data_IF_105449513110
#
_entry.id   IF_105449513110
#
_cell.length_a   1.000
_cell.length_b   1.000
_cell.length_c   1.000
_cell.angle_alpha   90.00
_cell.angle_beta   90.00
_cell.angle_gamma   90.00
#
_symmetry.space_group_name_H-M   'P 1'
#
loop_
_entity.id
_entity.type
_entity.pdbx_description
1 polymer ?
#
# COMPACT_ATOMS: atom_id res chain seq x y z
N UNK A 1 -5.38 21.73 -10.96
CA UNK A 1 -5.44 20.72 -10.07
C UNK A 1 -7.00 20.45 -10.26
N UNK A 2 -7.24 18.92 -10.01
CA UNK A 2 -8.26 18.57 -10.20
C UNK A 2 -9.73 18.83 -9.38
N UNK A 3 -10.54 18.97 -9.39
CA UNK A 3 -11.58 19.06 -8.34
C UNK A 3 -12.85 18.64 -8.92
N UNK A 4 -13.74 17.29 -7.55
CA UNK A 4 -14.59 16.80 -8.11
C UNK A 4 -15.81 16.83 -7.04
N UNK A 5 -16.71 16.74 -7.35
CA UNK A 5 -18.02 16.81 -6.65
C UNK A 5 -17.74 15.51 -5.73
N UNK A 6 -18.45 15.68 -4.00
CA UNK A 6 -18.67 14.90 -3.15
C UNK A 6 -19.84 14.19 -3.32
N UNK A 7 -19.96 12.43 -3.02
CA UNK A 7 -21.07 11.91 -2.53
C UNK A 7 -21.66 12.52 -0.98
N UNK A 8 -22.99 12.77 -1.08
CA UNK A 8 -23.87 13.10 0.02
C UNK A 8 -24.54 14.38 -0.30
N UNK A 9 -24.99 15.18 -1.12
CA UNK A 9 -25.32 16.27 -1.97
C UNK A 9 -26.78 15.69 -3.20
N UNK A 10 -27.47 16.20 -2.73
CA UNK A 10 -28.62 16.01 -3.83
C UNK A 10 -29.32 17.72 -4.48
N UNK A 11 -28.93 17.66 -5.79
CA UNK A 11 -29.30 18.80 -6.31
C UNK A 11 -31.08 18.19 -6.36
N UNK A 12 -32.12 19.52 -5.71
CA UNK A 12 -33.39 19.76 -5.56
C UNK A 12 -33.64 20.86 -5.95
N UNK A 13 -34.73 20.51 -6.73
CA UNK A 13 -35.84 22.32 -6.79
C UNK A 13 -36.90 22.37 -5.88
N UNK A 14 -36.81 23.45 -5.43
CA UNK A 14 -38.04 23.70 -4.68
C UNK A 14 -38.10 25.42 -4.84
N UNK A 15 -39.69 25.15 -5.60
CA UNK A 15 -40.55 26.29 -6.31
C UNK A 15 -39.78 26.67 -7.51
N UNK A 16 -39.06 27.95 -7.48
CA UNK A 16 -38.27 28.43 -8.45
C UNK A 16 -36.76 28.30 -8.34
N UNK A 17 -36.21 27.70 -6.94
CA UNK A 17 -34.99 28.00 -6.93
C UNK A 17 -34.31 26.68 -6.54
N UNK A 18 -33.16 26.30 -6.63
CA UNK A 18 -32.27 25.41 -6.73
C UNK A 18 -31.76 25.26 -5.70
N UNK A 19 -31.62 24.09 -4.62
CA UNK A 19 -31.21 23.52 -3.34
C UNK A 19 -29.91 22.69 -3.72
N UNK A 20 -28.63 22.47 -3.28
CA UNK A 20 -27.68 21.40 -3.25
C UNK A 20 -28.09 21.14 -1.65
N UNK A 21 -28.77 20.05 -1.52
CA UNK A 21 -28.96 19.94 -0.03
C UNK A 21 -28.18 18.55 0.57
N UNK A 22 -27.84 18.59 1.67
CA UNK A 22 -26.98 17.17 2.12
C UNK A 22 -27.98 16.41 2.56
N UNK A 23 -27.19 14.96 2.41
CA UNK A 23 -27.97 13.77 3.01
C UNK A 23 -26.90 12.80 3.31
N UNK A 24 -27.18 12.10 4.45
CA UNK A 24 -25.91 10.64 5.19
C UNK A 24 -25.15 11.49 5.91
N UNK A 25 -24.13 10.92 5.66
CA UNK A 25 -22.81 11.45 6.87
C UNK A 25 -23.10 12.99 6.61
N UNK A 26 -23.10 13.89 5.06
CA UNK A 26 -23.20 15.17 5.37
C UNK A 26 -24.20 15.97 6.20
N UNK A 27 -24.91 14.82 6.88
CA UNK A 27 -26.36 15.68 7.63
C UNK A 27 -25.82 15.27 9.05
N UNK A 28 -25.36 13.95 9.45
CA UNK A 28 -24.99 13.95 10.83
C UNK A 28 -23.38 14.91 11.15
N UNK A 29 -22.92 15.15 9.92
CA UNK A 29 -21.53 16.52 9.91
C UNK A 29 -22.38 17.42 10.01
N UNK A 30 -23.48 18.23 10.26
CA UNK A 30 -24.49 19.36 10.42
C UNK A 30 -24.09 19.90 9.49
N UNK A 31 -23.68 19.95 8.32
CA UNK A 31 -23.82 20.38 6.67
C UNK A 31 -25.40 21.01 6.75
N UNK A 32 -25.28 22.41 5.80
CA UNK A 32 -26.68 22.67 5.33
C UNK A 32 -26.86 22.60 3.94
N UNK A 33 -27.99 23.07 3.85
CA UNK A 33 -28.27 23.07 2.20
C UNK A 33 -28.00 24.49 1.51
N UNK A 34 -27.15 24.84 0.41
CA UNK A 34 -26.61 25.76 0.01
C UNK A 34 -27.82 25.67 -1.28
N UNK A 35 -27.92 27.34 -1.26
CA UNK A 35 -28.82 27.38 -2.74
C UNK A 35 -28.37 27.92 -3.65
N UNK A 36 -28.27 27.13 -5.20
CA UNK A 36 -27.82 27.74 -6.36
C UNK A 36 -28.46 28.57 -6.95
N UNK A 37 -27.26 29.78 -7.09
CA UNK A 37 -28.06 30.79 -8.07
C UNK A 37 -27.75 29.80 -9.91
N UNK A 38 -28.05 30.84 -11.10
CA UNK A 38 -27.71 30.19 -12.35
C UNK A 38 -26.26 29.72 -12.46
N UNK A 39 -25.48 30.98 -12.36
CA UNK A 39 -23.75 30.34 -12.87
C UNK A 39 -23.09 29.04 -11.67
N UNK A 40 -23.67 29.31 -10.61
CA UNK A 40 -23.76 27.82 -9.57
C UNK A 40 -24.14 26.78 -9.63
N UNK A 41 -25.32 26.51 -10.41
CA UNK A 41 -25.75 25.52 -10.83
C UNK A 41 -25.15 25.05 -12.13
N UNK A 42 -24.55 25.74 -12.97
CA UNK A 42 -23.85 25.50 -14.19
C UNK A 42 -22.00 25.03 -14.05
N UNK A 43 -21.77 25.52 -12.79
CA UNK A 43 -20.49 24.97 -12.47
C UNK A 43 -20.64 23.65 -11.77
N UNK A 44 -21.66 23.48 -10.78
CA UNK A 44 -21.97 22.01 -10.41
C UNK A 44 -22.64 21.57 -11.24
N UNK A 45 -23.16 21.28 -12.58
CA UNK A 45 -22.96 20.56 -13.65
C UNK A 45 -21.86 19.74 -14.22
N UNK A 46 -21.31 21.05 -14.84
CA UNK A 46 -19.70 20.71 -15.25
C UNK A 46 -19.04 20.17 -14.35
N UNK A 47 -19.20 19.78 -13.42
CA UNK A 47 -18.22 19.12 -12.31
C UNK A 47 -18.91 17.74 -12.49
N UNK A 48 -19.73 17.29 -12.93
CA UNK A 48 -20.35 16.15 -13.12
C UNK A 48 -18.89 14.92 -13.13
N UNK A 49 -18.18 15.01 -13.69
CA UNK A 49 -16.63 14.94 -14.60
C UNK A 49 -15.45 15.74 -13.53
N UNK A 50 -14.16 15.34 -13.38
CA UNK A 50 -13.54 16.13 -12.73
C UNK A 50 -12.99 17.21 -13.19
N UNK A 51 -12.52 18.07 -12.97
CA UNK A 51 -12.55 19.39 -13.63
C UNK A 51 -11.40 20.25 -13.04
N UNK A 52 -10.32 20.54 -14.18
CA UNK A 52 -9.56 21.77 -13.34
C UNK A 52 -10.12 23.26 -13.29
N UNK A 53 -9.40 24.24 -12.24
CA UNK A 53 -10.02 25.47 -12.31
C UNK A 53 -10.29 26.23 -13.82
N UNK A 54 -9.12 26.08 -14.55
CA UNK A 54 -9.05 27.01 -15.72
C UNK A 54 -9.56 25.88 -17.18
N UNK A 55 -9.92 24.25 -16.77
CA UNK A 55 -11.42 24.11 -17.67
C UNK A 55 -12.15 24.09 -17.02
N UNK A 56 -12.41 24.77 -16.12
CA UNK A 56 -13.96 25.27 -15.70
C UNK A 56 -14.55 26.67 -16.37
N UNK A 57 -12.98 27.52 -16.22
CA UNK A 57 -13.14 28.90 -16.66
C UNK A 57 -13.35 28.81 -18.27
N UNK A 58 -12.37 28.02 -18.78
CA UNK A 58 -12.61 27.92 -20.33
C UNK A 58 -14.55 27.33 -20.90
N UNK A 59 -14.78 26.79 -20.25
CA UNK A 59 -16.24 26.32 -20.14
C UNK A 59 -17.25 27.14 -19.99
N UNK A 60 -16.81 27.78 -18.96
CA UNK A 60 -18.46 29.10 -18.30
C UNK A 60 -17.61 29.98 -19.40
N UNK A 61 -16.68 30.57 -19.90
CA UNK A 61 -16.54 31.73 -20.92
C UNK A 61 -16.73 31.19 -22.42
N UNK A 62 -17.25 30.03 -22.23
CA UNK A 62 -17.70 29.73 -23.68
C UNK A 62 -19.00 29.71 -23.88
N UNK A 63 -19.92 29.34 -22.20
CA UNK A 63 -21.45 29.22 -22.29
C UNK A 63 -21.54 30.72 -22.08
N UNK A 64 -20.84 31.46 -21.55
CA UNK A 64 -21.21 32.86 -21.73
C UNK A 64 -21.14 33.77 -22.85
N UNK A 65 -20.56 33.30 -23.46
CA UNK A 65 -19.82 33.83 -24.75
C UNK A 65 -18.82 35.26 -24.38
N UNK A 66 -18.41 34.87 -23.28
CA UNK A 66 -16.88 36.30 -22.58
C UNK A 66 -16.04 36.44 -23.37
N UNK A 67 -15.73 37.77 -23.96
CA UNK A 67 -14.28 37.53 -24.54
C UNK A 67 -13.26 37.17 -23.48
N UNK A 68 -11.94 37.47 -24.88
CA UNK A 68 -10.82 36.45 -24.06
C UNK A 68 -10.14 37.66 -23.44
N UNK A 69 -10.76 39.12 -23.22
CA UNK A 69 -9.97 40.02 -22.05
C UNK A 69 -11.05 40.13 -20.90
N UNK A 70 -11.86 39.46 -20.99
CA UNK A 70 -12.55 39.44 -19.89
C UNK A 70 -12.72 38.11 -18.61
N UNK A 71 -11.68 37.23 -19.62
CA UNK A 71 -11.90 35.64 -19.27
C UNK A 71 -10.54 36.14 -17.58
N UNK A 72 -9.89 36.36 -17.57
CA UNK A 72 -9.04 36.65 -16.34
C UNK A 72 -10.33 37.36 -15.13
N UNK A 73 -10.79 38.41 -15.22
CA UNK A 73 -11.92 38.43 -13.86
C UNK A 73 -12.98 37.46 -13.89
N UNK A 74 -13.58 36.44 -14.74
CA UNK A 74 -13.92 35.33 -14.81
C UNK A 74 -13.23 34.18 -14.01
N UNK A 75 -11.84 34.08 -14.21
CA UNK A 75 -10.95 32.77 -13.86
C UNK A 75 -11.18 33.44 -12.10
N UNK A 76 -10.96 34.16 -11.51
CA UNK A 76 -10.72 34.52 -10.09
C UNK A 76 -12.61 34.40 -9.05
N UNK A 77 -13.32 34.93 -10.40
CA UNK A 77 -14.71 35.02 -10.06
C UNK A 77 -15.09 32.57 -9.45
N UNK A 78 -14.65 32.20 -10.73
CA UNK A 78 -14.66 30.93 -10.71
C UNK A 78 -13.86 29.71 -9.49
N UNK A 79 -12.35 31.03 -9.31
CA UNK A 79 -11.62 29.98 -8.43
C UNK A 79 -12.30 30.56 -7.11
N UNK A 80 -12.60 31.61 -6.75
CA UNK A 80 -13.45 32.09 -5.30
C UNK A 80 -14.08 31.27 -4.99
N UNK A 81 -15.48 30.83 -6.28
CA UNK A 81 -16.84 30.09 -5.99
C UNK A 81 -16.48 28.86 -5.76
N UNK A 82 -15.00 27.98 -6.19
CA UNK A 82 -14.61 26.39 -5.96
C UNK A 82 -14.05 26.51 -4.64
N UNK A 83 -13.46 27.71 -4.23
CA UNK A 83 -12.92 27.48 -2.78
C UNK A 83 -14.13 27.42 -1.92
N UNK A 84 -15.58 28.36 -2.19
CA UNK A 84 -16.70 28.06 -1.19
C UNK A 84 -16.67 26.62 -1.38
N UNK A 85 -17.26 26.21 -2.30
CA UNK A 85 -17.51 24.95 -2.78
C UNK A 85 -16.50 24.26 -1.72
N UNK A 86 -15.38 24.43 -1.61
CA UNK A 86 -14.25 23.28 -1.37
C UNK A 86 -14.75 23.46 0.50
N UNK A 87 -15.00 24.88 0.95
CA UNK A 87 -14.97 25.12 2.37
C UNK A 87 -16.14 24.65 2.63
N UNK A 88 -17.36 24.79 1.87
CA UNK A 88 -18.93 24.04 2.70
C UNK A 88 -18.37 22.52 1.96
N UNK A 89 -17.79 21.90 1.50
CA UNK A 89 -17.57 20.38 1.56
C UNK A 89 -18.59 19.89 0.82
N UNK A 90 -18.92 20.39 -0.35
CA UNK A 90 -19.95 19.63 -1.60
C UNK A 90 -18.65 19.05 -2.65
N UNK A 91 -17.51 19.82 -2.77
CA UNK A 91 -16.52 19.32 -3.73
C UNK A 91 -14.96 19.21 -2.97
N UNK A 92 -14.01 18.46 -3.60
CA UNK A 92 -13.06 18.05 -2.86
C UNK A 92 -12.27 18.40 -4.51
N UNK A 93 -10.90 18.03 -4.09
CA UNK A 93 -9.60 17.68 -5.00
C UNK A 93 -9.31 16.22 -4.84
N UNK A 94 -9.26 16.23 -5.96
CA UNK A 94 -9.05 14.43 -6.71
C UNK A 94 -7.86 14.29 -5.59
N UNK A 95 -7.76 12.97 -4.85
CA UNK A 95 -6.53 12.16 -4.15
C UNK A 95 -5.23 12.58 -6.24
N UNK A 96 -3.62 12.43 -5.86
CA UNK A 96 -2.89 12.91 -6.68
C UNK A 96 -2.37 14.44 -6.95
N UNK A 97 -2.51 15.00 -5.82
CA UNK A 97 -2.07 16.20 -5.82
C UNK A 97 -1.93 16.32 -4.30
N UNK A 98 -0.40 15.85 -4.00
CA UNK A 98 0.08 16.09 -2.77
C UNK A 98 0.47 17.35 -2.37
N UNK A 99 0.16 18.14 -1.17
CA UNK A 99 -0.03 19.17 0.03
C UNK A 99 1.62 19.30 -0.05
N UNK A 100 2.44 20.29 -0.11
CA UNK A 100 3.75 20.53 0.61
C UNK A 100 4.99 20.15 -0.89
N UNK A 101 6.25 20.06 -0.30
CA UNK A 101 7.31 20.08 -0.86
C UNK A 101 7.62 18.37 -0.82
N UNK A 102 8.29 17.99 -1.73
CA UNK A 102 8.55 16.19 -1.43
C UNK A 102 9.53 16.25 -0.01
N UNK A 103 9.51 15.62 0.82
CA UNK A 103 10.64 15.13 1.48
C UNK A 103 11.49 14.58 1.48
N UNK A 104 11.45 13.34 0.51
CA UNK A 104 12.62 12.54 0.20
C UNK A 104 12.10 11.45 -1.02
N UNK A 105 12.99 10.60 -1.58
CA UNK A 105 12.77 9.96 -2.18
C UNK A 105 13.48 8.07 -1.73
N UNK A 106 11.88 7.70 -1.43
CA UNK A 106 12.75 5.79 -1.86
C UNK A 106 12.97 4.94 -2.24
N UNK A 107 13.64 4.09 -2.66
CA UNK A 107 13.65 3.19 -3.55
C UNK A 107 13.28 1.20 -2.95
N UNK A 108 12.27 0.69 -3.23
CA UNK A 108 12.40 -0.39 -2.38
C UNK A 108 12.21 -1.26 -3.58
N UNK A 109 12.58 -2.16 -3.81
CA UNK A 109 11.74 -3.59 -4.82
C UNK A 109 12.22 -2.60 -5.90
N UNK A 110 12.84 -2.13 -6.57
CA UNK A 110 12.54 -1.79 -7.87
C UNK A 110 10.86 -0.64 -8.19
N UNK A 111 10.31 -0.14 -7.20
CA UNK A 111 9.29 0.62 -6.56
C UNK A 111 9.94 2.10 -6.26
N UNK A 112 9.86 3.18 -7.35
CA UNK A 112 9.90 4.21 -6.80
C UNK A 112 8.80 5.25 -6.08
N UNK A 113 9.12 5.53 -4.64
CA UNK A 113 8.41 6.10 -3.77
C UNK A 113 9.10 7.78 -3.36
N UNK A 114 8.13 8.85 -4.00
CA UNK A 114 8.05 9.99 -3.55
C UNK A 114 7.13 10.30 -2.49
N UNK A 115 7.49 10.75 -0.99
CA UNK A 115 7.21 11.46 0.39
C UNK A 115 7.15 12.90 0.29
N UNK A 116 6.04 13.25 0.38
CA UNK A 116 5.36 14.35 0.69
C UNK A 116 5.16 14.42 2.31
N UNK A 117 5.20 15.52 2.37
CA UNK A 117 5.27 15.68 4.22
C UNK A 117 5.76 16.82 4.75
N UNK A 118 5.91 16.53 6.64
CA UNK A 118 6.52 17.95 6.96
C UNK A 118 8.18 17.18 7.26
N UNK A 119 9.22 17.96 7.30
CA UNK A 119 10.86 17.70 7.55
C UNK A 119 10.94 16.33 8.43
N UNK A 120 11.49 15.67 8.29
CA UNK A 120 11.66 14.33 9.31
C UNK A 120 10.73 14.03 8.97
N UNK A 121 9.69 13.78 8.48
CA UNK A 121 8.93 12.90 8.28
C UNK A 121 8.75 10.82 7.85
N UNK A 122 9.67 11.01 7.40
CA UNK A 122 9.89 9.64 6.74
C UNK A 122 10.34 8.89 7.68
N UNK A 123 10.05 7.69 8.21
CA UNK A 123 10.44 6.69 9.33
C UNK A 123 11.80 6.60 9.21
N UNK A 124 13.02 6.10 9.79
CA UNK A 124 14.17 5.63 10.02
C UNK A 124 14.61 4.75 9.88
N UNK A 125 13.61 3.58 9.90
CA UNK A 125 13.62 2.38 9.30
C UNK A 125 13.77 1.84 7.58
N UNK A 126 13.08 3.14 6.85
CA UNK A 126 13.66 3.43 5.31
C UNK A 126 15.23 4.02 5.14
N UNK A 127 15.63 4.65 6.18
CA UNK A 127 16.95 5.04 5.85
C UNK A 127 17.64 4.73 4.70
N UNK A 128 18.01 2.84 4.81
CA UNK A 128 18.71 2.26 3.88
C UNK A 128 18.30 2.29 2.25
N UNK A 129 16.91 2.83 2.32
CA UNK A 129 16.40 2.54 0.76
C UNK A 129 15.83 4.40 0.29
N UNK A 130 16.42 5.04 1.33
CA UNK A 130 16.52 6.55 0.49
C UNK A 130 17.21 6.73 -0.35
N UNK A 131 17.02 7.29 -1.45
CA UNK A 131 17.73 7.31 -3.00
C UNK A 131 18.90 9.23 -1.94
N UNK A 132 19.99 8.84 -2.70
CA UNK A 132 20.88 10.04 -2.41
C UNK A 132 20.55 11.03 -3.96
N UNK A 133 20.41 11.97 -3.67
CA UNK A 133 20.46 13.07 -4.53
C UNK A 133 21.22 13.16 -5.77
N UNK A 134 22.65 12.18 -5.66
CA UNK A 134 24.10 12.21 -6.32
C UNK A 134 24.04 11.20 -7.65
N UNK A 135 22.65 11.13 -8.18
CA UNK A 135 22.39 10.35 -9.71
C UNK A 135 21.29 11.16 -10.22
N UNK A 136 21.34 12.33 -11.00
CA UNK A 136 20.49 13.08 -11.52
C UNK A 136 19.06 12.35 -11.40
N UNK A 137 17.89 13.07 -10.36
CA UNK A 137 16.57 12.05 -10.22
C UNK A 137 15.63 13.27 -10.46
N UNK A 138 15.74 13.97 -11.82
CA UNK A 138 14.90 15.28 -12.01
C UNK A 138 13.80 15.01 -12.78
N UNK A 139 13.51 13.43 -13.67
CA UNK A 139 12.44 13.53 -14.32
C UNK A 139 11.44 11.93 -14.11
N UNK A 140 12.14 11.36 -13.28
CA UNK A 140 11.12 9.69 -12.91
C UNK A 140 10.75 9.44 -12.80
N UNK A 141 9.06 9.57 -13.22
CA UNK A 141 7.86 9.19 -12.57
C UNK A 141 7.69 8.23 -11.74
N UNK A 142 7.29 9.13 -10.51
CA UNK A 142 7.22 8.11 -9.02
C UNK A 142 6.24 7.00 -9.60
N UNK A 143 6.23 5.74 -8.68
CA UNK A 143 5.34 4.51 -9.09
C UNK A 143 4.36 4.68 -7.66
N UNK A 144 5.04 5.15 -6.72
CA UNK A 144 3.70 5.97 -5.57
C UNK A 144 3.90 7.22 -5.28
N UNK A 145 2.94 7.55 -5.25
CA UNK A 145 3.05 9.12 -4.27
C UNK A 145 2.78 8.83 -3.07
N UNK A 146 3.21 9.43 -1.98
CA UNK A 146 2.76 9.29 -0.42
C UNK A 146 3.17 10.51 0.56
N UNK A 147 1.48 10.93 0.29
CA UNK A 147 1.22 12.27 1.25
C UNK A 147 1.16 11.84 2.64
N UNK A 148 2.22 12.16 3.70
CA UNK A 148 2.17 12.03 5.04
C UNK A 148 1.62 13.14 5.82
N UNK A 149 -0.12 13.36 6.10
CA UNK A 149 -0.41 14.58 6.57
C UNK A 149 -0.47 14.35 8.17
N UNK A 150 -0.31 15.27 8.61
CA UNK A 150 -0.20 15.54 10.43
C UNK A 150 -1.94 16.35 10.07
N UNK A 151 -2.79 15.90 10.41
CA UNK A 151 -3.86 16.17 10.66
C UNK A 151 -4.98 15.45 10.42
N UNK A 152 -5.98 15.58 11.21
CA UNK A 152 -7.11 15.03 11.26
C UNK A 152 -7.84 14.48 9.99
N UNK A 153 -8.47 13.76 9.05
CA UNK A 153 -9.04 13.44 7.87
C UNK A 153 -10.04 14.24 7.85
N UNK A 154 -10.78 14.56 6.73
CA UNK A 154 -12.06 15.29 6.23
C UNK A 154 -13.16 14.30 6.32
N UNK A 155 -14.12 14.57 6.66
CA UNK A 155 -15.69 13.50 6.69
C UNK A 155 -15.79 12.81 5.13
N UNK A 156 -15.98 12.18 5.46
CA UNK A 156 -16.52 11.52 4.12
C UNK A 156 -17.64 10.49 4.02
N UNK A 157 -18.50 9.77 3.05
CA UNK A 157 -19.23 9.39 3.01
C UNK A 157 -18.93 7.63 3.33
N UNK A 158 -19.68 6.74 4.05
CA UNK A 158 -19.34 5.28 4.27
C UNK A 158 -18.96 4.58 3.14
N UNK A 159 -17.96 4.19 2.75
CA UNK A 159 -17.49 3.04 1.94
C UNK A 159 -18.17 1.88 1.86
N UNK A 160 -18.30 0.52 0.82
CA UNK A 160 -18.47 -0.86 1.38
C UNK A 160 -17.01 -1.28 2.11
N UNK A 161 -17.50 -1.90 3.24
CA UNK A 161 -16.52 -2.69 4.27
C UNK A 161 -15.86 -4.07 3.34
N UNK A 162 -14.57 -4.26 3.14
CA UNK A 162 -14.49 -5.76 2.61
C UNK A 162 -13.80 -6.77 3.23
N UNK A 163 -12.43 -5.89 4.21
CA UNK A 163 -11.92 -6.52 5.48
C UNK A 163 -12.57 -5.81 6.63
N UNK A 164 -12.62 -6.43 7.92
CA UNK A 164 -13.06 -6.05 8.94
C UNK A 164 -12.45 -7.03 10.15
N UNK A 165 -11.39 -6.39 11.14
CA UNK A 165 -10.78 -7.74 11.89
C UNK A 165 -10.15 -6.43 13.39
N UNK A 166 -9.56 -7.01 14.11
CA UNK A 166 -9.53 -6.45 15.11
C UNK A 166 -8.08 -5.42 14.92
N UNK A 167 -7.30 -5.57 13.92
CA UNK A 167 -6.15 -4.67 13.43
C UNK A 167 -6.04 -4.08 12.22
N UNK A 168 -7.29 -4.41 11.23
CA UNK A 168 -7.47 -3.79 10.00
C UNK A 168 -8.81 -3.55 9.42
N UNK A 169 -9.65 -2.22 8.77
CA UNK A 169 -10.63 -2.24 8.43
C UNK A 169 -10.25 -1.52 6.85
N UNK A 170 -10.93 -2.54 6.09
CA UNK A 170 -9.92 -1.89 4.39
C UNK A 170 -11.80 -2.01 4.29
N UNK A 171 -11.89 -0.52 3.39
CA UNK A 171 -13.32 -0.01 2.82
C UNK A 171 -13.18 0.46 1.54
N UNK A 172 -13.61 0.07 -0.24
CA UNK A 172 -14.01 0.64 -1.00
C UNK A 172 -14.48 1.65 -0.55
N UNK A 173 -14.16 3.03 -1.51
CA UNK A 173 -14.46 4.29 -1.60
C UNK A 173 -14.30 5.06 -2.52
N UNK A 174 -15.00 5.99 -3.38
CA UNK A 174 -15.31 6.77 -4.61
C UNK A 174 -13.74 6.52 -5.71
N UNK A 175 -12.74 6.60 -4.90
CA UNK A 175 -11.35 7.29 -5.59
C UNK A 175 -10.73 5.50 -5.22
N UNK A 176 -10.89 4.86 -4.90
CA UNK A 176 -10.12 3.72 -4.47
C UNK A 176 -10.25 2.82 -2.76
N UNK A 177 -9.27 2.86 -2.02
CA UNK A 177 -9.26 2.15 -1.08
C UNK A 177 -8.85 3.07 0.14
N UNK A 178 -9.93 2.60 1.68
CA UNK A 178 -9.87 3.23 2.84
C UNK A 178 -9.06 2.03 3.67
N UNK A 179 -7.90 2.64 4.78
CA UNK A 179 -7.54 2.03 5.47
C UNK A 179 -7.83 2.43 6.72
N UNK A 180 -8.42 1.80 8.10
CA UNK A 180 -8.16 2.13 9.52
C UNK A 180 -7.45 1.03 9.82
N UNK A 181 -6.15 1.93 11.22
CA UNK A 181 -5.97 0.30 11.84
C UNK A 181 -6.40 0.66 13.36
N UNK A 182 -7.23 -0.17 14.01
CA UNK A 182 -7.42 0.07 15.07
C UNK A 182 -6.65 -0.14 16.52
N UNK A 183 -5.33 -0.70 16.14
CA UNK A 183 -4.10 -1.19 16.80
C UNK A 183 -3.41 0.04 16.79
N UNK A 184 -2.97 0.94 15.50
CA UNK A 184 -1.96 2.05 15.49
C UNK A 184 -2.82 3.52 15.75
N UNK A 185 -2.93 3.55 17.36
CA UNK A 185 -3.49 4.91 18.03
C UNK A 185 -3.25 6.29 17.11
N UNK A 186 -1.80 6.55 16.53
CA UNK A 186 -1.92 7.66 15.93
C UNK A 186 -1.60 7.78 14.25
N UNK A 187 -2.39 6.44 13.84
CA UNK A 187 -2.70 6.87 12.34
C UNK A 187 -4.11 6.88 12.06
N UNK A 188 -4.69 7.67 11.55
CA UNK A 188 -6.33 8.09 11.72
C UNK A 188 -6.87 7.07 10.78
N UNK A 189 -6.55 7.21 9.27
CA UNK A 189 -6.73 6.13 8.42
C UNK A 189 -6.32 6.86 6.76
N UNK A 190 -5.71 5.82 6.12
CA UNK A 190 -5.17 6.18 5.18
C UNK A 190 -6.05 5.95 3.72
N UNK A 191 -6.03 6.83 2.69
CA UNK A 191 -6.70 6.94 1.48
C UNK A 191 -5.86 6.95 0.44
N UNK A 192 -5.65 5.41 -0.04
CA UNK A 192 -5.26 5.21 -1.58
C UNK A 192 -6.03 5.25 -2.55
N UNK A 193 -5.74 5.57 -4.07
CA UNK A 193 -6.00 5.09 -4.76
C UNK A 193 -6.46 3.79 -5.52
N UNK A 194 -7.12 3.46 -6.35
CA UNK A 194 -7.52 2.31 -6.74
C UNK A 194 -6.35 1.41 -7.39
N UNK A 195 -5.84 2.36 -7.93
CA UNK A 195 -4.97 2.05 -9.01
C UNK A 195 -2.81 2.16 -8.16
N UNK A 196 -3.20 2.26 -6.70
CA UNK A 196 -2.20 2.65 -6.27
C UNK A 196 -0.95 3.33 -6.04
N UNK A 197 -0.94 4.23 -7.11
CA UNK A 197 -0.51 5.18 -7.65
C UNK A 197 0.21 6.52 -6.49
N UNK A 198 -0.91 6.63 -5.81
CA UNK A 198 -1.11 7.76 -4.58
C UNK A 198 -1.81 7.02 -3.27
N UNK A 199 -0.87 7.39 -2.17
CA UNK A 199 -1.74 7.24 -1.01
C UNK A 199 -1.50 8.55 0.10
N UNK A 200 -2.80 8.98 0.58
CA UNK A 200 -2.33 9.73 1.57
C UNK A 200 -2.65 9.02 3.30
N UNK A 201 -1.93 9.05 4.42
CA UNK A 201 -1.89 8.87 5.59
C UNK A 201 -2.03 9.45 6.24
N UNK A 202 -3.36 9.60 6.86
CA UNK A 202 -3.41 10.87 8.10
C UNK A 202 -3.09 9.95 9.17
N UNK A 203 -2.43 11.28 9.82
CA UNK A 203 -1.39 10.51 11.24
C UNK A 203 -1.40 11.84 12.29
N UNK A 204 -1.21 11.49 13.86
CA UNK A 204 -0.82 12.42 14.34
C UNK A 204 0.51 11.93 14.68
N UNK A 205 1.34 13.10 15.40
CA UNK A 205 3.04 12.60 15.74
C UNK A 205 3.14 12.16 16.98
N UNK A 206 3.79 10.69 16.78
CA UNK A 206 4.11 9.78 17.83
C UNK A 206 4.40 10.40 19.30
N UNK A 207 3.66 10.51 20.58
CA UNK A 207 3.95 10.51 21.61
C UNK A 207 4.76 10.11 22.72
N UNK A 208 4.68 8.53 22.46
CA UNK A 208 5.55 8.02 22.97
C UNK A 208 6.44 6.44 22.12
N UNK A 209 7.40 6.06 22.33
CA UNK A 209 7.86 4.84 21.77
C UNK A 209 7.29 3.82 21.24
N UNK A 210 5.88 3.16 21.63
CA UNK A 210 4.98 2.61 21.30
C UNK A 210 4.10 2.97 19.54
N UNK A 211 4.43 4.17 19.86
CA UNK A 211 3.39 5.15 18.37
C UNK A 211 4.86 5.51 17.33
N UNK A 212 6.35 5.07 17.48
CA UNK A 212 6.87 5.82 17.04
C UNK A 212 6.63 4.78 15.59
N UNK A 213 7.02 3.93 16.03
CA UNK A 213 6.56 2.37 14.57
C UNK A 213 5.21 2.40 13.11
N UNK A 214 4.49 3.83 13.96
CA UNK A 214 3.19 3.27 13.07
C UNK A 214 3.18 3.50 12.13
N UNK A 215 3.64 4.70 12.02
CA UNK A 215 3.76 5.21 9.81
C UNK A 215 4.58 3.86 9.45
N UNK A 216 5.47 3.59 9.70
CA UNK A 216 6.07 2.29 8.73
C UNK A 216 5.60 1.36 9.28
N UNK A 217 4.85 0.88 9.90
CA UNK A 217 3.54 -0.08 10.02
C UNK A 217 2.67 0.23 9.13
N UNK A 218 2.09 1.48 9.04
CA UNK A 218 1.33 2.16 7.78
C UNK A 218 1.32 2.07 6.75
N UNK A 219 2.60 2.11 6.22
CA UNK A 219 3.23 2.63 4.84
C UNK A 219 2.99 0.57 4.46
N UNK A 220 2.73 0.09 5.23
CA UNK A 220 3.32 -1.46 4.49
C UNK A 220 2.46 -2.01 3.69
N UNK A 221 0.94 -2.30 4.19
CA UNK A 221 0.11 -2.62 3.46
C UNK A 221 0.25 -1.89 1.66
N UNK A 222 0.14 -0.55 1.85
CA UNK A 222 -0.16 0.33 0.41
C UNK A 222 1.11 0.22 -0.42
N UNK A 223 2.54 -0.38 -0.10
CA UNK A 223 3.34 -0.76 -0.53
C UNK A 223 3.37 -2.04 -1.16
N UNK A 224 2.99 -3.32 -0.36
CA UNK A 224 2.36 -4.34 -0.82
C UNK A 224 1.51 -4.65 -1.86
N UNK A 225 0.27 -3.48 -2.08
CA UNK A 225 -1.02 -3.65 -2.53
C UNK A 225 -0.22 -3.20 -4.44
N UNK A 226 0.46 -1.90 -4.04
CA UNK A 226 1.78 -1.79 -5.48
C UNK A 226 2.08 -2.99 -5.35
N UNK A 227 3.24 -3.55 -4.73
CA UNK A 227 4.25 -4.63 -5.21
C UNK A 227 3.20 -5.93 -5.76
N UNK A 228 1.74 -6.12 -5.24
CA UNK A 228 1.49 -7.24 -6.22
C UNK A 228 0.97 -7.06 -7.55
N UNK A 229 0.61 -5.49 -7.78
CA UNK A 229 0.13 -5.08 -8.87
C UNK A 229 1.19 -4.98 -10.07
N UNK A 230 2.91 -5.26 -9.45
CA UNK A 230 3.49 -5.05 -10.23
C UNK A 230 4.15 -6.86 -10.48
N UNK A 231 3.81 -7.23 -9.99
CA UNK A 231 3.91 -8.98 -9.80
C UNK A 231 4.91 -9.18 -9.05
N UNK A 232 5.10 -8.89 -8.02
CA UNK A 232 5.80 -9.27 -6.24
C UNK A 232 4.90 -9.28 -5.32
N UNK A 233 5.07 -10.44 -5.10
CA UNK A 233 4.63 -11.10 -3.26
C UNK A 233 5.22 -11.22 -2.49
N UNK A 234 4.33 -10.63 -1.07
CA UNK A 234 5.08 -11.24 0.00
C UNK A 234 4.44 -12.21 0.85
N UNK A 235 5.88 -12.87 1.43
CA UNK A 235 5.79 -14.16 2.42
C UNK A 235 5.80 -14.26 3.33
N UNK A 236 5.46 -14.29 4.51
CA UNK A 236 5.53 -14.23 6.04
C UNK A 236 6.36 -15.31 6.23
N UNK A 237 7.65 -14.94 6.31
CA UNK A 237 8.93 -16.14 6.25
C UNK A 237 10.44 -15.14 6.50
N UNK A 238 11.55 -15.83 7.41
CA UNK A 238 12.84 -15.48 7.41
C UNK A 238 13.13 -16.19 6.18
N UNK A 239 14.60 -15.39 5.93
CA UNK A 239 15.49 -15.80 5.08
C UNK A 239 17.24 -15.65 5.19
N UNK A 240 17.64 -16.95 4.33
CA UNK A 240 19.05 -16.58 4.58
C UNK A 240 19.56 -17.06 3.02
N UNK A 241 21.09 -16.60 2.61
CA UNK A 241 21.63 -17.24 1.89
C UNK A 241 22.60 -18.21 1.70
N UNK A 242 22.13 -19.48 0.90
CA UNK A 242 22.58 -20.59 0.85
C UNK A 242 22.83 -20.72 -0.45
N UNK A 243 24.10 -21.63 -0.76
CA UNK A 243 24.55 -22.07 -2.22
C UNK A 243 24.71 -20.45 -3.09
N UNK A 244 24.71 -19.22 -3.24
CA UNK A 244 24.37 -18.27 -3.65
C UNK A 244 22.28 -17.46 -3.74
N UNK A 245 21.61 -18.53 -3.21
CA UNK A 245 20.22 -18.28 -3.59
C UNK A 245 19.87 -18.29 -2.37
N UNK A 246 18.71 -17.16 -1.99
CA UNK A 246 17.74 -16.80 -0.91
C UNK A 246 16.99 -18.02 -1.09
N UNK A 247 17.10 -18.90 0.56
CA UNK A 247 16.13 -19.94 0.70
C UNK A 247 14.81 -19.19 2.33
N UNK A 248 13.63 -19.47 1.68
CA UNK A 248 13.00 -18.95 2.52
C UNK A 248 12.07 -20.05 3.66
N UNK A 249 12.18 -19.55 4.63
CA UNK A 249 11.20 -19.96 5.88
C UNK A 249 9.94 -19.81 6.69
N UNK A 250 9.22 -20.62 5.95
CA UNK A 250 7.79 -19.95 6.48
C UNK A 250 7.25 -21.36 7.47
N UNK A 251 6.58 -21.01 8.34
CA UNK A 251 5.59 -21.18 8.87
C UNK A 251 4.61 -20.68 10.52
N UNK A 252 3.64 -21.11 10.79
CA UNK A 252 2.90 -20.10 12.02
C UNK A 252 3.60 -19.12 12.46
N UNK A 253 2.84 -18.42 13.18
CA UNK A 253 2.85 -17.38 14.22
C UNK A 253 3.52 -18.63 15.20
N UNK A 254 4.68 -18.07 16.00
CA UNK A 254 4.86 -18.92 16.86
C UNK A 254 5.78 -20.09 17.10
N UNK A 255 6.02 -20.79 15.67
CA UNK A 255 6.67 -22.03 15.44
C UNK A 255 7.84 -21.92 15.14
N UNK A 256 8.77 -20.98 15.33
CA UNK A 256 10.13 -21.61 15.95
C UNK A 256 10.96 -21.38 14.12
N UNK A 257 10.21 -20.40 13.12
CA UNK A 257 11.21 -19.88 12.11
C UNK A 257 12.35 -19.35 12.62
N UNK A 258 12.81 -17.91 13.79
CA UNK A 258 13.46 -17.90 14.21
C UNK A 258 14.50 -18.85 14.54
N UNK A 259 14.36 -19.92 15.30
CA UNK A 259 15.19 -20.87 16.26
C UNK A 259 15.84 -21.85 14.76
N UNK A 260 14.87 -22.19 13.84
CA UNK A 260 15.61 -22.64 12.47
C UNK A 260 16.69 -22.06 12.03
N UNK A 261 15.99 -20.94 11.38
CA UNK A 261 16.91 -19.89 10.73
C UNK A 261 18.63 -19.76 12.18
N UNK A 262 18.39 -19.31 13.40
CA UNK A 262 19.42 -19.34 14.00
C UNK A 262 20.39 -20.77 14.49
N UNK A 263 19.63 -21.70 13.56
CA UNK A 263 20.33 -22.82 13.83
C UNK A 263 21.12 -23.23 12.35
N UNK A 264 20.75 -22.64 11.19
CA UNK A 264 21.42 -22.34 10.06
C UNK A 264 22.73 -21.30 10.35
N UNK A 265 22.72 -20.20 11.00
CA UNK A 265 23.68 -19.78 11.45
C UNK A 265 24.90 -20.19 12.18
N UNK A 266 24.39 -20.64 13.34
CA UNK A 266 25.15 -21.78 14.16
C UNK A 266 25.84 -22.94 13.57
N UNK A 267 25.39 -23.42 12.57
CA UNK A 267 25.74 -24.59 12.19
C UNK A 267 26.23 -24.76 10.91
N UNK A 268 26.20 -23.54 9.92
CA UNK A 268 26.43 -23.60 8.55
C UNK A 268 27.24 -21.91 8.22
N UNK A 269 27.23 -21.56 9.55
CA UNK A 269 27.35 -19.85 9.17
C UNK A 269 27.06 -19.12 8.10
N UNK A 270 25.66 -19.03 7.78
CA UNK A 270 24.94 -19.01 6.39
C UNK A 270 24.24 -17.48 7.01
N UNK A 271 24.39 -16.36 5.92
CA UNK A 271 24.18 -14.83 6.23
C UNK A 271 22.53 -14.71 6.08
N UNK A 272 21.72 -14.12 7.10
CA UNK A 272 20.75 -13.82 7.32
C UNK A 272 20.17 -12.50 5.82
N UNK A 273 19.12 -12.70 5.30
CA UNK A 273 18.67 -11.87 4.34
C UNK A 273 17.30 -10.85 4.96
N UNK A 274 16.65 -11.58 5.66
CA UNK A 274 15.31 -10.55 6.23
C UNK A 274 14.58 -11.79 7.38
N UNK A 275 14.52 -11.30 8.48
CA UNK A 275 14.05 -11.89 9.40
C UNK A 275 12.32 -12.31 9.97
N UNK A 276 11.34 -11.93 8.27
CA UNK A 276 9.94 -11.43 8.80
C UNK A 276 9.04 -11.94 7.61
N UNK A 277 9.84 -10.51 6.74
CA UNK A 277 8.81 -10.74 5.58
C UNK A 277 9.75 -10.81 4.21
N UNK A 278 9.21 -11.62 3.04
CA UNK A 278 10.27 -11.51 2.08
C UNK A 278 9.11 -11.46 1.03
N UNK A 279 9.81 -10.39 0.12
CA UNK A 279 9.22 -10.21 -1.08
C UNK A 279 9.72 -11.15 -2.08
N UNK A 280 8.90 -11.50 -2.93
CA UNK A 280 9.46 -12.69 -3.97
C UNK A 280 8.45 -11.91 -5.67
N UNK A 281 9.52 -11.80 -6.00
CA UNK A 281 8.98 -11.47 -8.00
C UNK A 281 9.98 -12.33 -9.24
N UNK A 282 9.27 -12.07 -10.36
CA UNK A 282 9.60 -13.08 -11.50
C UNK A 282 10.20 -11.79 -12.53
N UNK A 283 11.96 -12.34 -12.44
CA UNK A 283 12.98 -11.18 -13.64
C UNK A 283 12.79 -12.16 -15.06
N UNK A 284 12.09 -12.19 -15.85
CA UNK A 284 12.50 -13.02 -16.91
C UNK A 284 11.78 -14.30 -16.20
N UNK A 285 12.59 -15.31 -16.41
CA UNK A 285 12.48 -16.80 -16.16
C UNK A 285 13.15 -17.09 -14.80
N UNK A 286 13.62 -15.86 -14.34
CA UNK A 286 14.15 -16.29 -12.30
C UNK A 286 13.07 -15.57 -12.06
N UNK A 287 12.93 -16.77 -10.32
CA UNK A 287 12.00 -15.80 -9.10
C UNK A 287 13.22 -15.01 -8.11
N UNK A 288 12.94 -14.08 -7.94
CA UNK A 288 13.81 -13.65 -7.20
C UNK A 288 13.31 -12.85 -6.17
N UNK A 289 14.31 -12.84 -4.69
CA UNK A 289 13.43 -12.27 -3.48
C UNK A 289 14.15 -10.89 -2.93
N UNK A 290 13.54 -9.94 -3.49
CA UNK A 290 14.04 -8.49 -3.09
C UNK A 290 13.64 -7.89 -1.32
N UNK A 291 15.34 -7.41 -1.22
CA UNK A 291 15.41 -6.84 0.15
C UNK A 291 14.26 -5.77 -0.09
N UNK A 292 13.55 -5.64 1.57
CA UNK A 292 12.90 -4.73 1.84
C UNK A 292 12.58 -4.32 3.38
N UNK A 293 12.45 -3.59 3.68
CA UNK A 293 12.63 -3.00 5.34
C UNK A 293 11.89 -3.50 6.21
N UNK A 294 10.74 -4.68 5.83
CA UNK A 294 9.79 -4.97 6.52
C UNK A 294 10.37 -6.56 7.38
N UNK A 295 11.27 -6.25 8.14
CA UNK A 295 11.87 -7.53 8.98
C UNK A 295 11.59 -7.97 10.75
N UNK A 296 10.19 -7.46 11.10
CA UNK A 296 9.22 -7.71 12.14
C UNK A 296 10.32 -7.15 13.39
N UNK A 297 10.84 -8.06 14.75
CA UNK A 297 11.49 -7.59 15.64
C UNK A 297 13.25 -8.01 15.41
N UNK A 298 13.38 -9.02 14.11
CA UNK A 298 14.87 -9.04 14.26
C UNK A 298 16.15 -8.24 13.92
N UNK A 299 15.03 -7.03 13.63
CA UNK A 299 16.29 -6.09 12.53
C UNK A 299 17.07 -6.31 11.63
N UNK A 300 17.17 -7.08 10.95
CA UNK A 300 17.56 -8.04 10.16
C UNK A 300 16.85 -7.90 8.49
N UNK A 301 17.71 -7.10 7.46
CA UNK A 301 16.96 -6.84 5.80
C UNK A 301 18.41 -6.52 5.33
N UNK A 302 17.92 -7.02 3.79
CA UNK A 302 18.94 -6.54 3.02
C UNK A 302 18.61 -5.53 2.39
N UNK A 303 19.23 -4.88 1.51
CA UNK A 303 18.54 -4.18 -0.12
C UNK A 303 18.86 -4.34 -0.92
N UNK A 304 19.23 -5.83 -0.97
CA UNK A 304 20.46 -6.37 -2.13
C UNK A 304 18.73 -7.32 -2.82
N UNK A 305 18.91 -7.90 -4.04
CA UNK A 305 18.14 -8.80 -4.02
C UNK A 305 19.09 -9.81 -4.59
N UNK A 306 18.24 -11.26 -4.15
CA UNK A 306 19.45 -12.83 -4.71
C UNK A 306 18.07 -13.42 -5.54
N UNK A 307 18.58 -14.87 -6.23
CA UNK A 307 17.43 -15.56 -6.88
C UNK A 307 16.99 -16.68 -5.77
N UNK A 308 15.83 -17.07 -6.16
CA UNK A 308 15.02 -17.78 -5.28
C UNK A 308 15.61 -18.94 -5.42
N UNK A 309 16.48 -19.72 -4.39
CA UNK A 309 16.54 -21.27 -3.83
C UNK A 309 15.20 -21.81 -4.02
N UNK A 310 14.94 -21.66 -2.99
CA UNK A 310 12.99 -22.09 -2.73
C UNK A 310 12.62 -22.25 -1.28
N UNK A 311 11.43 -22.87 -1.23
CA UNK A 311 10.54 -22.23 0.38
C UNK A 311 10.58 -23.82 0.78
N UNK A 312 10.66 -23.52 2.32
CA UNK A 312 11.02 -24.24 3.17
C UNK A 312 9.74 -23.95 4.25
N UNK A 313 8.22 -24.91 4.45
CA UNK A 313 7.55 -24.74 5.20
C UNK A 313 7.71 -25.57 6.28
N UNK A 314 7.55 -25.11 7.65
CA UNK A 314 8.00 -25.92 8.76
C UNK A 314 6.76 -26.12 9.79
N UNK A 315 6.78 -27.22 9.90
CA UNK A 315 5.41 -27.69 11.17
C UNK A 315 6.60 -28.23 11.99
N UNK A 316 6.00 -28.11 13.42
CA UNK A 316 6.84 -28.58 14.95
C UNK A 316 6.35 -30.19 15.03
N UNK A 317 7.14 -31.05 15.08
CA UNK A 317 6.87 -32.73 15.22
C UNK A 317 7.98 -33.23 16.25
N UNK A 318 7.82 -34.30 16.75
CA UNK A 318 8.13 -35.11 17.46
C UNK A 318 9.62 -35.32 16.75
N UNK A 319 10.03 -35.31 15.25
CA UNK A 319 10.86 -36.46 14.61
C UNK A 319 10.92 -35.38 13.55
N UNK A 320 12.27 -35.19 12.90
CA UNK A 320 12.30 -34.95 11.50
C UNK A 320 11.91 -35.66 10.43
N UNK A 321 10.67 -35.07 9.80
CA UNK A 321 10.07 -35.75 8.67
C UNK A 321 10.01 -34.86 7.31
N UNK A 322 10.30 -34.98 6.47
CA UNK A 322 10.21 -34.31 4.94
C UNK A 322 8.93 -35.00 4.34
N UNK A 323 7.93 -34.18 4.04
CA UNK A 323 6.54 -34.78 3.94
C UNK A 323 6.96 -34.27 2.02
N UNK A 324 6.46 -35.24 1.42
CA UNK A 324 6.21 -35.52 -0.12
C UNK A 324 4.75 -34.44 -0.17
N UNK A 325 4.88 -33.46 -0.80
CA UNK A 325 3.62 -32.81 -1.22
C UNK A 325 2.68 -32.79 -2.69
N UNK A 326 1.87 -32.91 -2.85
CA UNK A 326 1.39 -32.61 -4.21
C UNK A 326 1.74 -31.03 -4.85
N UNK A 327 1.66 -31.05 -6.05
CA UNK A 327 1.77 -29.45 -6.63
C UNK A 327 0.63 -28.74 -5.58
N UNK A 328 -0.69 -28.72 -6.04
CA UNK A 328 -1.56 -28.25 -5.64
C UNK A 328 -1.70 -27.94 -3.80
N UNK A 329 -1.02 -28.75 -2.91
CA UNK A 329 -0.64 -28.98 -1.69
C UNK A 329 0.33 -27.88 -1.54
N UNK A 330 1.47 -27.74 -2.49
CA UNK A 330 2.06 -27.04 -2.06
C UNK A 330 2.32 -25.40 -2.70
N UNK A 331 1.44 -25.02 -3.75
CA UNK A 331 0.38 -24.22 -3.97
C UNK A 331 -0.16 -22.83 -2.86
N UNK A 332 -1.50 -24.26 -2.33
CA UNK A 332 -2.20 -23.84 -1.21
C UNK A 332 -1.99 -23.42 0.04
N UNK A 333 -0.36 -24.09 0.41
CA UNK A 333 0.33 -23.78 1.62
C UNK A 333 1.37 -22.75 1.14
N UNK A 334 1.86 -22.42 0.20
CA UNK A 334 2.65 -20.76 0.04
C UNK A 334 1.66 -20.05 -0.24
N UNK A 335 0.47 -20.10 -0.76
CA UNK A 335 -0.48 -19.23 -0.92
C UNK A 335 -0.80 -18.61 0.84
N UNK A 336 -1.24 -19.55 1.75
CA UNK A 336 -1.33 -19.40 2.98
C UNK A 336 -0.53 -18.73 3.50
N UNK A 337 0.43 -18.88 3.41
CA UNK A 337 1.50 -17.63 3.66
C UNK A 337 2.12 -16.54 3.42
N UNK A 338 1.36 -16.00 2.45
CA UNK A 338 1.23 -14.89 1.84
C UNK A 338 0.41 -13.35 2.40
N UNK A 339 1.46 -12.27 3.09
CA UNK A 339 1.25 -11.63 3.47
C UNK A 339 0.32 -10.37 2.29
N UNK A 340 0.59 -10.36 0.85
CA UNK A 340 0.07 -10.28 -0.24
C UNK A 340 -1.60 -9.62 -0.04
N UNK A 341 -2.11 -8.19 -0.34
CA UNK A 341 -3.60 -8.35 -0.21
C UNK A 341 -4.08 -9.03 -0.64
N UNK A 342 -5.60 -10.02 0.29
CA UNK A 342 -6.61 -10.91 -0.52
C UNK A 342 -7.94 -9.83 -0.45
N UNK A 343 -8.40 -8.81 -0.36
CA UNK A 343 -9.69 -8.23 -0.12
C UNK A 343 -10.56 -8.11 -0.98
N UNK A 344 -10.06 -8.23 -2.29
CA UNK A 344 -11.09 -9.12 -3.42
C UNK A 344 -10.59 -10.11 -4.09
N UNK A 345 -11.60 -10.56 -4.47
CA UNK A 345 -11.55 -12.29 -5.24
C UNK A 345 -10.19 -11.86 -6.59
N UNK A 346 -10.33 -10.78 -7.30
CA UNK A 346 -9.34 -10.64 -7.91
C UNK A 346 -7.82 -10.68 -7.61
N UNK A 347 -7.33 -9.58 -6.39
CA UNK A 347 -6.67 -10.02 -6.04
C UNK A 347 -6.00 -11.20 -4.89
N UNK A 348 -6.98 -11.72 -4.78
CA UNK A 348 -6.61 -13.74 -4.04
C UNK A 348 -6.06 -14.34 -5.18
N UNK A 349 -6.81 -14.19 -6.52
CA UNK A 349 -6.26 -15.07 -7.63
C UNK A 349 -4.97 -14.70 -8.10
N UNK A 350 -4.42 -13.68 -8.09
CA UNK A 350 -3.28 -13.11 -8.45
C UNK A 350 -2.09 -13.98 -6.92
N UNK A 351 -2.83 -13.86 -6.27
CA UNK A 351 -2.15 -14.77 -5.18
C UNK A 351 -1.80 -15.96 -5.14
N UNK A 352 -2.64 -16.41 -5.69
CA UNK A 352 -2.74 -17.79 -5.98
C UNK A 352 -1.76 -18.38 -7.23
N UNK A 353 -2.02 -17.86 -8.59
CA UNK A 353 -1.58 -18.03 -9.66
C UNK A 353 0.31 -17.64 -9.10
N UNK A 354 0.47 -16.64 -8.53
CA UNK A 354 2.06 -16.83 -8.05
C UNK A 354 2.58 -17.95 -7.71
N UNK A 355 1.51 -18.36 -6.25
CA UNK A 355 2.23 -19.35 -5.00
C UNK A 355 2.03 -20.73 -6.08
N UNK A 356 0.89 -20.86 -7.59
CA UNK A 356 1.30 -22.32 -7.98
C UNK A 356 2.43 -21.62 -9.23
N UNK A 357 3.23 -21.02 -10.10
CA UNK A 357 3.91 -20.50 -10.52
C UNK A 357 5.25 -20.72 -9.67
N UNK A 358 5.22 -20.70 -8.42
CA UNK A 358 6.50 -20.75 -7.71
C UNK A 358 6.78 -22.34 -7.04
N UNK A 359 5.42 -22.97 -6.86
CA UNK A 359 5.20 -24.24 -6.76
C UNK A 359 5.74 -25.64 -8.11
N UNK A 360 5.47 -24.66 -8.95
CA UNK A 360 6.10 -25.88 -10.11
C UNK A 360 7.25 -25.51 -10.70
N UNK A 361 8.17 -23.95 -10.35
CA UNK A 361 9.43 -23.82 -11.32
C UNK A 361 10.30 -24.08 -9.53
N UNK A 362 10.11 -24.15 -8.72
CA UNK A 362 11.30 -23.60 -7.74
C UNK A 362 10.31 -24.92 -6.84
N UNK A 363 11.41 -25.66 -5.66
CA UNK A 363 11.70 -26.65 -4.90
C UNK A 363 10.58 -25.85 -3.41
N UNK A 364 9.51 -26.38 -3.15
CA UNK A 364 8.83 -26.32 -1.74
C UNK A 364 8.86 -27.26 -1.24
N UNK A 365 9.86 -27.52 0.42
CA UNK A 365 9.72 -28.59 0.96
C UNK A 365 8.69 -28.36 1.83
N UNK A 366 8.36 -29.37 2.55
CA UNK A 366 7.63 -29.27 3.84
C UNK A 366 8.47 -30.41 4.87
N UNK A 367 8.86 -29.65 5.93
CA UNK A 367 9.68 -30.38 6.98
C UNK A 367 9.07 -30.22 8.33
N UNK A 368 8.46 -30.90 8.80
CA UNK A 368 8.00 -31.41 10.24
C UNK A 368 9.25 -32.02 10.91
N UNK A 369 9.61 -31.14 12.49
CA UNK A 369 10.71 -30.88 12.83
C UNK A 369 10.81 -30.73 14.40
N UNK A 370 11.83 -31.38 14.85
CA UNK A 370 11.83 -30.34 16.33
C UNK A 370 12.90 -29.30 16.36
N UNK A 371 13.16 -29.01 17.24
CA UNK A 371 14.08 -27.48 17.87
C UNK A 371 15.74 -28.20 17.23
N UNK A 372 16.16 -29.36 17.38
CA UNK A 372 17.22 -29.47 17.51
C UNK A 372 18.12 -29.26 15.96
N UNK A 373 19.58 -29.91 16.40
CA UNK A 373 20.18 -29.25 14.87
C UNK A 373 20.19 -29.93 13.87
N UNK A 374 19.56 -31.28 13.78
CA UNK A 374 19.15 -32.44 12.90
C UNK A 374 17.88 -31.87 11.89
N UNK A 375 17.39 -30.88 12.42
CA UNK A 375 16.37 -30.31 11.48
C UNK A 375 17.22 -29.49 10.07
N UNK A 376 18.13 -28.91 10.68
CA UNK A 376 18.69 -27.79 9.84
C UNK A 376 19.61 -28.44 8.68
N UNK A 377 20.20 -29.62 9.22
CA UNK A 377 21.00 -30.56 8.90
C UNK A 377 20.31 -31.32 7.61
N UNK A 378 18.94 -32.20 7.95
CA UNK A 378 18.03 -32.47 7.06
C UNK A 378 17.48 -32.03 5.85
N UNK A 379 17.30 -30.57 5.55
CA UNK A 379 16.85 -29.60 4.89
C UNK A 379 18.31 -28.76 4.11
N UNK A 380 19.44 -29.25 5.01
CA UNK A 380 20.99 -28.53 4.18
C UNK A 380 20.70 -29.78 2.80
N UNK A 381 20.82 -31.46 3.15
CA UNK A 381 21.23 -32.45 2.57
C UNK A 381 20.44 -32.47 1.36
N UNK A 382 18.93 -32.14 1.66
CA UNK A 382 18.32 -31.99 0.64
C UNK A 382 18.48 -31.02 -0.38
N UNK A 383 18.97 -29.55 0.22
CA UNK A 383 18.69 -29.02 -1.02
C UNK A 383 19.88 -29.12 -1.99
N UNK A 384 21.47 -30.01 -1.03
CA UNK A 384 21.96 -30.30 -1.79
C UNK A 384 22.41 -31.59 -2.71
N UNK A 385 21.23 -32.48 -2.50
CA UNK A 385 20.86 -33.06 -3.35
C UNK A 385 20.27 -32.62 -4.59
N UNK A 386 19.36 -31.91 -4.74
CA UNK A 386 18.45 -31.28 -5.67
C UNK A 386 19.38 -30.29 -6.23
N UNK A 387 20.36 -29.48 -6.17
CA UNK A 387 21.10 -28.89 -6.62
C UNK A 387 22.57 -29.77 -7.75
N UNK A 388 22.64 -30.98 -7.11
CA UNK A 388 23.69 -32.02 -7.57
C UNK A 388 23.18 -32.73 -8.91
#
# INVERSE_FOLDING_TARGET
MRIRRQEGYLLQKIGKTVYLLPYGQKIADQKRGMELNETALRLWEMLEQPQTVEALTDKMAAYYEIPKEEQGELAKDIEAFVQELLVFGAVRRELGCPKGSCEGRLHIAGIKIEVYGEKGCIPKQFDAFRMTDGGNPEKAIPDLILELAERLPGSRQNGTILIRNRDLTVAIWEEGYVFRFDTLKNIYEIWMKEDGSYARIYYRCPINEEEQDSLFLAIRPVFLFLAQRRGMFALHSASLLYLEKAWLFSGPSGMGKSTHTALWKKLFATPFLNGDLNLIGKEGEKFVVYGIPWCGTSKIFTTEKKELGGIVLLEKAPSEELVSLTEEQKTLRVMQRMISPPWTAELMVKNLKFAEAVAKEKPVYFLRCTKNDTAAETIRRQIEEDES
#
